data_IF_682613340433
#
_entry.id   IF_682613340433
#
_cell.length_a   1.000
_cell.length_b   1.000
_cell.length_c   1.000
_cell.angle_alpha   90.00
_cell.angle_beta   90.00
_cell.angle_gamma   90.00
#
_symmetry.space_group_name_H-M   'P 1'
#
loop_
_entity.id
_entity.type
_entity.pdbx_description
1 polymer ?
#
# COMPACT_ATOMS: atom_id res chain seq x y z
N UNK A 1 17.43 5.85 -7.84
CA UNK A 1 16.65 6.17 -6.45
C UNK A 1 15.44 7.06 -6.88
N UNK A 2 15.88 8.00 -7.56
CA UNK A 2 14.70 9.00 -8.04
C UNK A 2 13.68 8.57 -8.78
N UNK A 3 14.21 7.66 -10.16
CA UNK A 3 13.48 7.53 -11.02
C UNK A 3 11.84 6.97 -10.58
N UNK A 4 11.72 6.25 -9.85
CA UNK A 4 10.69 5.39 -8.98
C UNK A 4 9.13 6.31 -8.27
N UNK A 5 10.27 7.12 -7.95
CA UNK A 5 9.28 8.25 -7.19
C UNK A 5 8.49 9.08 -7.86
N UNK A 6 9.43 9.58 -9.05
CA UNK A 6 8.99 10.61 -9.93
C UNK A 6 8.03 9.89 -11.51
N UNK A 7 8.18 8.14 -11.24
CA UNK A 7 7.25 7.44 -12.27
C UNK A 7 6.21 7.47 -11.31
N UNK A 8 6.10 7.27 -9.92
CA UNK A 8 4.69 6.92 -9.45
C UNK A 8 4.13 8.45 -8.72
N UNK A 9 4.72 9.35 -9.03
CA UNK A 9 4.09 10.83 -8.47
C UNK A 9 3.19 11.31 -9.95
N UNK A 10 4.06 10.77 -11.26
CA UNK A 10 3.19 10.81 -12.27
C UNK A 10 1.62 9.83 -12.32
N UNK A 11 1.95 9.04 -11.86
CA UNK A 11 0.82 7.91 -11.84
C UNK A 11 -0.39 8.35 -10.85
N UNK A 12 -0.27 9.56 -9.98
CA UNK A 12 -1.04 10.22 -8.74
C UNK A 12 -1.46 11.30 -9.59
N UNK A 13 -0.65 12.37 -10.40
CA UNK A 13 -1.55 13.17 -11.41
C UNK A 13 -2.31 12.81 -12.14
N UNK A 14 -2.17 11.19 -12.34
CA UNK A 14 -3.17 11.08 -13.78
C UNK A 14 -3.00 9.60 -13.50
N UNK A 15 -3.97 9.02 -12.62
CA UNK A 15 -4.19 7.58 -12.47
C UNK A 15 -4.58 6.87 -13.95
N UNK A 16 -3.76 5.72 -14.02
CA UNK A 16 -3.92 5.06 -15.15
C UNK A 16 -3.47 3.57 -15.27
N UNK A 17 -4.53 2.64 -15.13
CA UNK A 17 -4.08 0.99 -15.13
C UNK A 17 -3.48 0.80 -15.92
N UNK A 18 -3.11 0.90 -16.75
CA UNK A 18 -1.65 0.45 -18.05
C UNK A 18 -0.68 1.10 -17.44
N UNK A 19 -0.02 2.39 -17.20
CA UNK A 19 0.43 3.03 -16.33
C UNK A 19 1.04 2.39 -15.18
N UNK A 20 0.59 1.88 -14.26
CA UNK A 20 0.27 1.46 -12.83
C UNK A 20 1.03 -0.22 -13.55
N UNK A 21 0.34 -0.89 -13.77
CA UNK A 21 0.41 -2.03 -14.11
C UNK A 21 1.98 -2.07 -15.06
N UNK A 22 2.28 -1.44 -16.05
CA UNK A 22 3.98 -1.61 -16.32
C UNK A 22 5.00 -0.96 -15.22
N UNK A 23 4.10 -0.22 -14.67
CA UNK A 23 4.96 -0.06 -13.36
C UNK A 23 5.64 -1.09 -12.67
N UNK A 24 4.79 -1.96 -12.56
CA UNK A 24 4.54 -2.65 -10.91
C UNK A 24 5.75 -4.39 -12.45
N UNK A 25 5.28 -4.68 -13.55
CA UNK A 25 6.43 -5.14 -14.43
C UNK A 25 7.38 -4.80 -14.63
N UNK A 26 8.15 -3.59 -14.25
CA UNK A 26 9.48 -3.13 -14.21
C UNK A 26 10.28 -3.55 -13.04
N UNK A 27 9.78 -4.82 -12.69
CA UNK A 27 10.47 -5.65 -11.89
C UNK A 27 11.17 -5.19 -10.65
N UNK A 28 10.71 -3.75 -10.35
CA UNK A 28 11.21 -3.86 -8.79
C UNK A 28 10.63 -4.37 -7.82
N UNK A 29 12.11 -5.27 -7.65
CA UNK A 29 11.29 -6.86 -6.33
C UNK A 29 11.12 -5.80 -4.85
N UNK A 30 11.14 -5.77 -3.72
CA UNK A 30 10.76 -5.61 -2.61
C UNK A 30 12.13 -4.94 -2.25
N UNK A 31 11.87 -3.26 -2.32
CA UNK A 31 12.28 -2.45 -1.99
C UNK A 31 12.29 -2.00 -0.33
N UNK A 32 13.39 -1.62 0.30
CA UNK A 32 13.16 -1.10 1.37
C UNK A 32 12.18 -0.03 1.45
N UNK A 33 11.68 0.79 0.44
CA UNK A 33 11.08 1.70 0.50
C UNK A 33 9.44 1.14 -0.44
N UNK A 34 9.36 -0.43 -0.71
CA UNK A 34 8.25 -0.77 -1.59
C UNK A 34 7.84 -1.61 -0.71
N UNK A 35 6.51 -1.51 -0.61
CA UNK A 35 5.92 -2.88 0.35
C UNK A 35 4.51 -3.29 -0.39
N UNK A 36 4.60 -4.68 -0.63
CA UNK A 36 3.46 -5.19 -1.67
C UNK A 36 2.34 -5.81 -0.96
N UNK A 37 1.37 -5.86 -0.14
CA UNK A 37 0.13 -6.87 0.13
C UNK A 37 -1.09 -7.05 -0.98
N UNK A 38 -1.24 -8.72 -0.86
CA UNK A 38 -2.15 -9.17 -1.75
C UNK A 38 -3.60 -8.59 -1.06
N UNK A 39 -4.01 -8.07 0.49
CA UNK A 39 -5.17 -7.70 0.51
C UNK A 39 -5.33 -6.78 1.81
N UNK A 40 -6.13 -5.83 2.50
CA UNK A 40 -5.93 -5.26 3.31
C UNK A 40 -5.32 -5.59 5.03
N UNK A 41 -3.98 -4.38 4.87
CA UNK A 41 -3.63 -4.22 6.18
C UNK A 41 -4.72 -3.66 7.61
N UNK A 42 -4.72 -4.58 8.61
CA UNK A 42 -5.33 -4.60 9.90
C UNK A 42 -4.36 -3.02 10.02
N UNK A 43 -5.35 -1.93 10.84
CA UNK A 43 -4.99 -0.43 10.79
C UNK A 43 -3.54 -0.08 12.26
N UNK A 44 -3.39 -1.21 12.90
CA UNK A 44 -2.21 -1.35 13.99
C UNK A 44 -1.02 -1.97 13.04
N UNK A 45 -1.09 -3.00 12.15
CA UNK A 45 0.20 -3.59 11.06
C UNK A 45 0.30 -2.14 10.06
N UNK A 46 -0.94 -1.12 9.73
CA UNK A 46 -0.17 -0.25 8.83
C UNK A 46 0.28 0.55 9.29
N UNK A 47 -0.07 1.09 10.70
CA UNK A 47 0.39 2.16 11.71
C UNK A 47 2.07 2.17 11.29
N UNK A 48 1.98 0.72 11.88
CA UNK A 48 3.42 0.34 11.86
C UNK A 48 4.52 0.56 10.85
N UNK A 49 3.81 -0.23 9.52
CA UNK A 49 4.65 0.22 8.20
C UNK A 49 4.90 1.14 7.63
N UNK A 50 3.86 2.35 7.93
CA UNK A 50 4.11 3.83 7.49
C UNK A 50 5.05 4.89 8.20
N UNK A 51 4.84 4.35 10.05
CA UNK A 51 6.20 4.80 10.97
C UNK A 51 7.31 4.49 10.33
N UNK A 52 8.31 2.52 9.78
CA UNK A 52 8.76 2.58 9.44
C UNK A 52 9.36 3.06 8.44
N UNK A 53 8.56 2.96 7.36
CA UNK A 53 8.62 3.89 6.08
C UNK A 53 8.91 5.06 6.48
N UNK A 54 8.66 6.04 6.85
CA UNK A 54 8.47 7.66 6.98
C UNK A 54 9.91 7.46 7.62
N UNK A 55 10.37 6.78 8.47
CA UNK A 55 11.80 7.12 9.15
C UNK A 55 12.76 6.37 8.34
N UNK A 56 12.23 5.80 7.30
CA UNK A 56 13.88 5.06 6.22
C UNK A 56 13.40 6.40 4.91
N UNK A 57 12.71 7.25 4.66
CA UNK A 57 12.92 8.34 3.82
C UNK A 57 11.75 8.14 2.80
N UNK A 58 10.60 7.80 3.57
CA UNK A 58 8.87 7.22 3.27
C UNK A 58 9.18 5.91 2.26
N UNK A 59 8.04 5.93 1.56
CA UNK A 59 8.00 5.10 1.05
C UNK A 59 6.47 4.92 -0.39
N UNK A 60 5.77 3.29 -0.21
CA UNK A 60 4.83 3.28 -1.42
C UNK A 60 4.34 2.12 -0.79
N UNK A 61 2.97 1.62 -0.73
CA UNK A 61 2.47 0.71 -0.06
C UNK A 61 1.40 -0.02 -1.28
N UNK A 62 1.57 -0.53 -1.95
CA UNK A 62 0.81 -1.37 -3.46
C UNK A 62 -0.26 -2.45 -2.22
N UNK A 63 -1.21 -2.16 -2.63
CA UNK A 63 -2.48 -3.01 -1.63
C UNK A 63 -3.14 -3.31 -3.39
N UNK A 64 -3.50 -4.80 -2.84
CA UNK A 64 -4.14 -5.77 -4.33
C UNK A 64 -2.83 -6.19 -4.88
N UNK A 65 -1.66 -6.62 -4.78
CA UNK A 65 -0.80 -7.31 -5.37
C UNK A 65 -0.35 -7.98 -4.89
N UNK A 66 0.12 -9.28 -5.08
CA UNK A 66 0.28 -10.30 -4.33
C UNK A 66 2.21 -10.62 -4.97
N UNK A 67 2.95 -10.75 -4.14
CA UNK A 67 4.59 -11.06 -4.77
C UNK A 67 4.28 -12.88 -4.68
N UNK A 68 4.64 -13.79 -5.40
CA UNK A 68 5.12 -14.82 -5.20
C UNK A 68 6.59 -14.79 -5.87
N UNK A 69 7.59 -15.78 -5.25
CA UNK A 69 8.96 -15.83 -6.13
C UNK A 69 9.26 -14.64 -6.32
N UNK A 70 9.01 -13.78 -6.11
CA UNK A 70 9.86 -12.58 -6.53
C UNK A 70 9.18 -12.09 -7.89
N UNK A 71 8.09 -12.42 -8.23
CA UNK A 71 6.84 -11.90 -8.99
C UNK A 71 5.84 -11.36 -8.27
N UNK A 72 5.82 -10.13 -9.35
CA UNK A 72 4.11 -8.82 -8.60
C UNK A 72 3.63 -9.51 -9.46
N UNK A 73 2.27 -9.86 -8.75
CA UNK A 73 0.74 -10.19 -9.73
C UNK A 73 -0.24 -9.09 -8.65
N UNK A 74 -1.36 -8.66 -10.06
CA UNK A 74 -1.78 -7.68 -9.65
C UNK A 74 -3.19 -8.76 -9.03
N UNK A 75 -3.11 -9.15 -7.77
CA UNK A 75 -4.77 -9.75 -7.12
C UNK A 75 -5.65 -9.11 -7.39
N UNK A 76 -6.13 -7.93 -7.30
CA UNK A 76 -6.75 -7.31 -6.90
C UNK A 76 -7.46 -6.82 -5.27
N UNK A 77 -8.31 -6.30 -4.99
CA UNK A 77 -8.66 -6.35 -3.55
C UNK A 77 -10.44 -7.50 -3.31
N UNK A 78 -10.65 -8.07 -2.74
CA UNK A 78 -12.03 -8.53 -2.01
C UNK A 78 -12.89 -7.86 -2.04
N UNK A 79 -12.85 -6.78 -1.77
CA UNK A 79 -13.57 -6.25 -1.32
C UNK A 79 -13.25 -4.07 -0.90
N UNK A 80 -13.55 -3.10 -1.56
CA UNK A 80 -13.27 -2.56 -1.22
C UNK A 80 -13.91 -1.54 0.12
N UNK A 81 -12.44 -1.04 0.54
CA UNK A 81 -13.52 -0.52 2.22
C UNK A 81 -13.55 1.16 1.71
N UNK A 82 -14.47 1.54 2.19
CA UNK A 82 -14.71 3.22 2.33
C UNK A 82 -13.36 3.92 2.81
N UNK A 83 -13.00 5.36 2.99
CA UNK A 83 -12.32 6.00 2.83
C UNK A 83 -12.59 5.95 4.38
N UNK A 84 -14.01 6.21 4.73
CA UNK A 84 -14.46 6.46 6.09
C UNK A 84 -14.46 5.38 7.10
N UNK A 85 -14.32 4.14 6.76
CA UNK A 85 -13.81 2.80 7.56
C UNK A 85 -12.58 2.77 7.93
N UNK A 86 -11.73 3.46 7.42
CA UNK A 86 -10.06 3.78 7.50
C UNK A 86 -9.58 5.04 8.21
N UNK A 87 -10.36 5.88 8.47
CA UNK A 87 -10.27 6.75 8.89
C UNK A 87 -10.69 6.61 10.98
N UNK A 88 -12.01 5.44 10.59
CA UNK A 88 -13.04 5.37 11.79
C UNK A 88 -12.77 3.75 12.10
N UNK A 89 -11.95 3.45 12.77
CA UNK A 89 -11.79 1.94 13.53
C UNK A 89 -12.52 2.30 14.86
N UNK A 90 -13.97 1.64 14.36
CA UNK A 90 -15.14 1.90 15.76
C UNK A 90 -14.65 1.79 17.02
N UNK A 91 -14.13 2.84 18.14
CA UNK A 91 -13.74 2.34 19.16
C UNK A 91 -15.02 2.05 19.56
N UNK A 92 -15.23 0.55 19.63
CA UNK A 92 -16.72 -0.11 20.55
C UNK A 92 -16.39 0.21 21.75
N UNK A 93 -17.68 0.92 22.32
CA UNK A 93 -18.08 1.49 23.59
C UNK A 93 -17.84 0.64 24.60
N UNK A 94 -17.61 -0.61 24.59
CA UNK A 94 -17.40 -1.08 25.45
C UNK A 94 -16.04 -1.49 26.12
N UNK A 95 -15.02 -0.89 25.79
CA UNK A 95 -13.48 -0.39 26.73
C UNK A 95 -13.42 0.73 27.63
N UNK A 96 -14.89 1.86 27.44
CA UNK A 96 -15.17 2.55 28.48
C UNK A 96 -15.97 2.23 29.85
N UNK A 97 -15.87 1.26 30.58
CA UNK A 97 -16.79 1.14 31.56
C UNK A 97 -15.20 0.71 32.59
N UNK A 98 -14.64 1.58 33.00
CA UNK A 98 -13.63 1.47 34.13
C UNK A 98 -14.39 2.45 35.36
#
# INVERSE_FOLDING_TARGET
MIAIKESFAKILEQPDRVAVRDLLKSNFGELNYIDFKADWIENDKLARHILAMVNSGGGIIFIGVSEQDGKIEPSGLSSIRDKADILFEQVTTEQLRV
#
